data_IF_131624548657
#
_entry.id   IF_131624548657
#
_cell.length_a   1.000
_cell.length_b   1.000
_cell.length_c   1.000
_cell.angle_alpha   90.00
_cell.angle_beta   90.00
_cell.angle_gamma   90.00
#
_symmetry.space_group_name_H-M   'P 1'
#
loop_
_entity.id
_entity.type
_entity.pdbx_description
1 polymer ?
#
# COMPACT_ATOMS: atom_id res chain seq x y z
N UNK A 1 -11.75 17.50 12.27
CA UNK A 1 -10.33 16.78 12.37
C UNK A 1 -10.90 15.58 11.97
N UNK A 2 -10.47 14.75 10.78
CA UNK A 2 -10.58 13.90 10.52
C UNK A 2 -9.94 12.17 11.59
N UNK A 3 -10.82 11.89 12.17
CA UNK A 3 -10.20 10.49 13.16
C UNK A 3 -10.35 9.19 12.55
N UNK A 4 -10.14 9.02 13.03
CA UNK A 4 -10.54 6.70 12.98
C UNK A 4 -12.31 7.11 13.29
N UNK A 5 -12.49 5.63 13.08
CA UNK A 5 -14.10 5.52 13.64
C UNK A 5 -14.52 5.41 15.07
N UNK A 6 -15.00 5.81 16.00
CA UNK A 6 -15.06 5.70 17.41
C UNK A 6 -14.96 4.32 18.16
N UNK A 7 -15.71 3.01 17.22
CA UNK A 7 -15.08 1.68 17.42
C UNK A 7 -13.93 1.15 17.36
N UNK A 8 -12.97 1.74 16.23
CA UNK A 8 -11.63 2.09 16.21
C UNK A 8 -10.81 2.36 17.33
N UNK A 9 -11.08 3.51 17.96
CA UNK A 9 -10.11 4.21 18.93
C UNK A 9 -10.04 3.42 19.92
N UNK A 10 -10.23 2.32 20.71
CA UNK A 10 -9.40 1.52 21.58
C UNK A 10 -8.74 0.83 20.85
N UNK A 11 -8.54 0.25 20.10
CA UNK A 11 -7.95 -0.34 19.69
C UNK A 11 -6.63 0.28 18.70
N UNK A 12 -6.88 1.48 18.21
CA UNK A 12 -5.61 2.22 17.83
C UNK A 12 -5.03 2.99 18.99
N UNK A 13 -5.29 3.53 20.15
CA UNK A 13 -4.41 3.33 21.37
C UNK A 13 -3.82 2.34 21.96
N UNK A 14 -4.49 1.08 22.02
CA UNK A 14 -3.73 -0.11 22.26
C UNK A 14 -2.63 0.19 21.01
N UNK A 15 -2.38 -0.44 19.78
CA UNK A 15 -1.50 -0.21 19.38
C UNK A 15 -0.59 0.86 19.06
N UNK A 16 -0.99 2.31 19.73
CA UNK A 16 -0.18 3.30 19.88
C UNK A 16 0.37 3.37 21.00
N UNK A 17 -0.09 2.77 21.99
CA UNK A 17 0.72 2.52 23.22
C UNK A 17 1.34 1.09 22.80
N UNK A 18 1.24 0.42 22.27
CA UNK A 18 2.42 -0.52 22.44
C UNK A 18 3.81 -0.05 21.56
N UNK A 19 3.52 0.48 20.38
CA UNK A 19 4.42 1.17 19.76
C UNK A 19 5.50 2.04 20.39
N UNK A 20 4.69 2.92 21.11
CA UNK A 20 5.55 4.02 22.23
C UNK A 20 6.26 3.46 23.11
N UNK A 21 6.43 2.00 23.10
CA UNK A 21 8.00 1.09 24.41
C UNK A 21 8.46 1.29 23.38
N UNK A 22 8.45 1.10 21.98
CA UNK A 22 10.00 0.87 21.69
C UNK A 22 9.87 1.15 20.37
N UNK A 23 10.08 2.41 19.60
CA UNK A 23 9.64 3.35 18.68
C UNK A 23 10.25 2.32 17.39
N UNK A 24 11.60 2.24 17.62
CA UNK A 24 12.22 1.65 16.54
C UNK A 24 11.94 0.21 16.36
N UNK A 25 11.50 -0.42 17.09
CA UNK A 25 10.45 -1.93 16.37
C UNK A 25 9.01 -1.50 16.25
N UNK A 26 8.85 -0.16 15.87
CA UNK A 26 7.40 0.23 15.10
C UNK A 26 7.34 0.22 13.89
N UNK A 27 6.16 -0.19 13.18
CA UNK A 27 5.51 -0.29 11.64
C UNK A 27 4.55 1.22 11.69
N UNK A 28 5.07 2.13 11.18
CA UNK A 28 3.61 2.53 10.67
C UNK A 28 3.01 2.49 9.32
N UNK A 29 2.05 2.38 10.00
CA UNK A 29 0.55 2.23 8.54
C UNK A 29 -0.58 2.83 8.64
N UNK A 30 -0.82 3.43 7.07
CA UNK A 30 -1.87 3.94 6.62
C UNK A 30 -3.37 3.03 7.06
N UNK A 31 -4.28 4.13 7.47
CA UNK A 31 -5.53 3.34 7.82
C UNK A 31 -6.09 2.90 8.89
N UNK A 32 -7.27 2.04 9.31
CA UNK A 32 -7.84 1.72 10.66
C UNK A 32 -7.22 0.33 10.63
N UNK A 33 -6.96 0.16 11.83
CA UNK A 33 -6.50 -1.19 12.20
C UNK A 33 -7.59 -2.48 11.70
N UNK A 34 -7.25 -3.11 10.95
CA UNK A 34 -8.01 -4.16 10.17
C UNK A 34 -7.75 -4.12 8.41
N UNK A 35 -7.49 -2.76 8.16
CA UNK A 35 -7.25 -2.79 7.07
C UNK A 35 -6.14 -3.35 6.26
N UNK A 36 -5.89 -3.38 4.75
CA UNK A 36 -4.77 -4.26 3.89
C UNK A 36 -3.52 -3.70 4.56
N UNK A 37 -3.64 -2.45 4.79
CA UNK A 37 -2.24 -2.28 5.27
C UNK A 37 -2.00 -2.53 6.51
N UNK A 38 -2.80 -2.62 7.72
CA UNK A 38 -2.66 -3.62 9.02
C UNK A 38 -2.18 -4.83 9.00
N UNK A 39 -2.91 -5.74 7.67
CA UNK A 39 -2.19 -6.64 7.53
C UNK A 39 -0.84 -7.15 7.19
N UNK A 40 -0.57 -5.81 5.91
CA UNK A 40 0.67 -5.94 5.18
C UNK A 40 2.01 -5.38 6.00
N UNK A 41 1.84 -4.85 7.27
CA UNK A 41 2.43 -4.32 8.35
C UNK A 41 2.95 -5.36 9.14
N UNK A 42 1.76 -6.64 9.87
CA UNK A 42 1.73 -7.61 10.43
C UNK A 42 2.48 -8.80 9.59
N UNK A 43 2.87 -9.20 8.28
CA UNK A 43 2.95 -10.28 7.48
C UNK A 43 3.89 -9.75 6.80
N UNK A 44 4.82 -8.53 6.31
CA UNK A 44 5.56 -8.53 6.20
C UNK A 44 6.97 -8.20 7.50
N UNK A 45 6.32 -7.68 8.45
CA UNK A 45 7.33 -6.73 9.62
C UNK A 45 6.76 -7.47 11.27
N UNK A 46 6.81 -9.10 10.98
CA UNK A 46 6.02 -9.62 12.50
C UNK A 46 6.55 -9.37 13.49
N UNK A 47 7.81 -9.25 13.58
CA UNK A 47 8.81 -8.65 14.76
C UNK A 47 8.51 -6.65 14.88
N UNK A 48 7.72 -6.21 14.10
CA UNK A 48 7.54 -4.90 14.80
C UNK A 48 6.34 -4.56 14.59
N UNK A 49 5.71 -3.86 16.10
CA UNK A 49 4.48 -3.22 16.37
C UNK A 49 3.77 -2.77 15.37
N UNK A 50 2.87 -2.59 15.02
CA UNK A 50 1.70 -1.97 13.76
C UNK A 50 1.46 -1.07 14.80
N UNK A 51 1.72 0.61 14.16
CA UNK A 51 1.53 2.09 14.64
C UNK A 51 0.23 2.42 13.32
N UNK A 52 -0.85 2.61 13.72
CA UNK A 52 -2.00 3.13 12.94
C UNK A 52 -1.67 4.83 12.68
N UNK A 53 -2.32 4.94 11.49
CA UNK A 53 -1.47 6.48 10.93
C UNK A 53 -2.85 6.36 10.07
N UNK A 54 -3.49 7.76 10.03
CA UNK A 54 -5.03 8.28 9.42
C UNK A 54 -4.70 8.48 7.92
N UNK A 55 -3.77 8.92 7.25
CA UNK A 55 -3.31 9.01 5.88
C UNK A 55 -1.49 8.74 6.16
N UNK A 56 -1.32 8.91 4.70
CA UNK A 56 -0.01 8.20 4.51
C UNK A 56 1.12 9.21 4.59
N UNK A 57 0.65 10.59 4.57
CA UNK A 57 1.37 11.46 5.43
C UNK A 57 1.75 11.42 6.53
N UNK A 58 1.16 11.18 7.99
CA UNK A 58 1.05 10.58 8.63
C UNK A 58 1.77 9.67 8.97
N UNK A 59 1.98 8.83 8.03
CA UNK A 59 2.88 7.39 8.57
C UNK A 59 3.83 7.54 8.24
N UNK A 60 4.68 8.40 6.92
CA UNK A 60 5.81 9.16 6.42
C UNK A 60 6.31 9.83 8.27
N UNK A 61 5.28 10.79 8.13
CA UNK A 61 6.15 11.38 9.20
C UNK A 61 6.19 10.71 10.92
N UNK A 62 5.16 9.54 10.88
CA UNK A 62 5.77 9.06 12.01
C UNK A 62 7.37 8.61 12.30
N UNK A 63 7.86 7.91 11.07
CA UNK A 63 9.06 7.82 10.81
C UNK A 63 10.11 8.79 11.07
N UNK A 64 9.66 9.52 10.31
CA UNK A 64 10.60 11.21 10.64
C UNK A 64 10.71 11.65 12.30
N UNK A 65 9.67 11.75 12.87
CA UNK A 65 9.46 12.29 14.23
C UNK A 65 10.15 11.14 15.48
N UNK A 66 10.56 9.64 14.64
CA UNK A 66 11.15 9.02 15.10
C UNK A 66 10.08 7.70 16.27
N UNK A 67 8.69 8.08 15.39
CA UNK A 67 7.54 7.44 16.42
C UNK A 67 7.43 5.95 16.12
N UNK A 68 8.23 5.54 14.39
CA UNK A 68 7.89 4.56 14.15
C UNK A 68 9.47 4.54 13.48
N UNK A 69 10.19 3.16 13.65
CA UNK A 69 10.97 2.52 12.89
C UNK A 69 11.49 2.27 11.25
N UNK A 70 9.81 1.97 10.26
CA UNK A 70 10.00 1.86 9.53
C UNK A 70 7.83 2.33 9.89
N UNK A 71 8.15 2.40 7.81
CA UNK A 71 6.78 2.49 7.48
C UNK A 71 6.54 1.51 6.61
N UNK A 72 5.43 1.00 6.19
CA UNK A 72 4.61 0.39 5.63
C UNK A 72 3.75 0.85 4.40
N UNK A 73 3.47 1.28 2.89
CA UNK A 73 3.00 1.96 2.47
C UNK A 73 2.36 1.33 1.01
N UNK A 74 1.40 1.00 0.65
CA UNK A 74 0.69 0.24 -0.93
C UNK A 74 1.65 0.99 -1.74
N UNK A 75 1.80 0.99 -2.95
CA UNK A 75 2.66 1.73 -4.59
C UNK A 75 1.51 1.34 -5.91
N UNK A 76 1.35 0.05 -5.43
CA UNK A 76 0.47 -0.15 -6.42
C UNK A 76 -0.54 -1.30 -6.02
N UNK A 77 -1.49 -1.34 -7.23
CA UNK A 77 -2.45 -2.82 -7.14
C UNK A 77 -3.04 -3.25 -8.31
N UNK A 78 -2.46 -4.62 -8.82
CA UNK A 78 -2.60 -5.44 -9.89
C UNK A 78 -3.34 -5.05 -10.90
N UNK A 79 -4.86 -4.52 -10.08
CA UNK A 79 -5.76 -4.28 -11.09
C UNK A 79 -6.24 -2.90 -11.01
N UNK A 80 -6.09 -2.15 -10.23
CA UNK A 80 -6.53 -0.80 -10.48
C UNK A 80 -5.11 0.67 -10.29
N UNK A 81 -4.16 -0.05 -10.77
CA UNK A 81 -3.09 0.38 -10.92
C UNK A 81 -2.30 1.72 -9.85
N UNK A 82 -1.60 2.63 -10.23
CA UNK A 82 -0.78 2.86 -9.09
C UNK A 82 -1.67 3.93 -7.70
N UNK A 83 -0.95 3.88 -6.65
CA UNK A 83 -1.79 4.35 -5.67
C UNK A 83 -1.24 6.13 -5.47
N UNK A 84 -2.27 7.02 -6.21
CA UNK A 84 -1.61 8.46 -7.20
C UNK A 84 -1.06 9.19 -6.19
N UNK A 85 -1.37 9.35 -4.70
CA UNK A 85 -1.29 10.46 -3.94
C UNK A 85 0.56 9.94 -2.94
N UNK A 86 0.94 8.38 -3.32
CA UNK A 86 2.09 8.19 -2.71
C UNK A 86 3.27 8.63 -3.47
N UNK A 87 2.92 8.68 -4.96
CA UNK A 87 4.12 8.93 -5.83
C UNK A 87 4.33 10.47 -5.95
N UNK A 88 3.52 11.55 -4.80
CA UNK A 88 4.11 12.74 -4.65
C UNK A 88 4.52 12.61 -3.45
N UNK A 89 4.59 12.22 -2.36
CA UNK A 89 4.40 12.34 -0.77
C UNK A 89 6.00 11.40 -1.13
N UNK A 90 5.99 10.38 -1.54
CA UNK A 90 7.33 9.34 -1.26
C UNK A 90 8.81 10.46 -1.58
N UNK A 91 8.84 10.95 -2.51
CA UNK A 91 10.15 12.14 -3.07
C UNK A 91 10.43 12.79 -1.70
N UNK A 92 9.19 13.81 -1.35
CA UNK A 92 9.19 14.42 -0.46
C UNK A 92 9.57 14.22 0.40
N UNK A 93 9.43 12.80 1.13
CA UNK A 93 9.32 12.33 2.61
C UNK A 93 11.32 12.59 2.99
N UNK A 94 11.90 11.87 2.03
CA UNK A 94 13.11 12.04 2.49
C UNK A 94 13.39 10.28 3.10
N UNK A 95 12.69 9.88 3.65
CA UNK A 95 12.78 8.20 3.64
C UNK A 95 13.23 7.67 2.14
N UNK A 96 14.04 6.42 2.62
CA UNK A 96 14.50 5.39 2.07
C UNK A 96 13.52 4.27 2.09
N UNK A 97 13.50 3.49 0.76
CA UNK A 97 12.99 2.55 0.30
C UNK A 97 14.11 1.26 0.90
N UNK A 98 13.71 0.35 1.55
CA UNK A 98 14.24 -0.51 2.07
C UNK A 98 14.04 -2.20 1.77
N UNK A 99 12.73 -2.04 1.57
CA UNK A 99 12.06 -3.33 1.25
C UNK A 99 10.66 -3.31 0.82
N UNK A 100 9.96 -4.21 0.43
CA UNK A 100 8.93 -4.10 -0.83
C UNK A 100 7.87 -5.68 -0.29
N UNK A 101 6.64 -5.77 -0.12
CA UNK A 101 6.01 -6.92 -0.36
C UNK A 101 4.63 -6.74 -0.80
N UNK A 102 4.44 -8.17 -1.47
CA UNK A 102 3.15 -8.46 -2.24
C UNK A 102 2.18 -9.07 -1.28
N UNK A 103 0.73 -8.41 -1.14
CA UNK A 103 -0.24 -8.69 -0.36
C UNK A 103 -1.70 -9.42 -1.18
N UNK A 104 -2.01 -10.35 -1.25
CA UNK A 104 -2.60 -11.54 -1.69
C UNK A 104 -4.22 -10.20 -0.88
N UNK A 105 -4.94 -9.58 -2.02
CA UNK A 105 -6.05 -8.85 -1.94
C UNK A 105 -7.35 -9.65 -1.60
N UNK A 106 -7.82 -10.00 -0.45
CA UNK A 106 -9.22 -10.84 -0.46
C UNK A 106 -9.98 -9.79 0.82
N UNK A 107 -11.22 -10.01 0.08
CA UNK A 107 -12.60 -9.74 0.98
C UNK A 107 -13.27 -10.95 1.22
N UNK A 108 -13.87 -10.03 2.60
CA UNK A 108 -15.32 -11.14 3.69
C UNK A 108 -16.16 -9.87 3.26
N UNK A 109 -17.47 -10.40 3.35
CA UNK A 109 -18.92 -9.82 3.47
C UNK A 109 -19.02 -10.58 5.17
N UNK A 110 -18.62 -9.25 6.15
CA UNK A 110 -19.21 -9.45 7.62
C UNK A 110 -20.18 -8.67 8.08
N UNK A 111 -21.16 -9.10 9.36
CA UNK A 111 -21.64 -8.33 9.62
C UNK A 111 -22.24 -8.56 11.72
N UNK A 112 -22.74 -7.82 11.87
CA UNK A 112 -23.15 -8.05 13.34
C UNK A 112 -24.39 -9.25 13.70
N UNK A 113 -23.22 -10.11 14.70
CA UNK A 113 -24.04 -11.63 15.30
C UNK A 113 -25.67 -11.09 15.25
N UNK A 114 -27.01 -11.70 14.38
CA UNK A 114 -28.26 -12.59 14.60
C UNK A 114 -28.27 -12.75 15.75
N UNK A 115 -29.23 -12.18 16.50
CA UNK A 115 -29.92 -12.56 18.05
C UNK A 115 -28.79 -12.72 19.04
N UNK A 116 -27.63 -12.09 19.25
CA UNK A 116 -26.88 -11.97 20.34
C UNK A 116 -26.21 -13.62 20.32
N UNK A 117 -26.43 -14.18 19.70
CA UNK A 117 -25.43 -15.72 20.76
C UNK A 117 -24.86 -16.34 19.25
N UNK A 118 -23.64 -15.80 18.47
CA UNK A 118 -22.69 -16.57 17.84
C UNK A 118 -23.00 -17.36 16.64
N UNK A 119 -24.73 -17.08 16.09
CA UNK A 119 -24.49 -17.39 14.71
C UNK A 119 -24.81 -16.43 13.52
N UNK A 120 -23.67 -16.50 12.66
CA UNK A 120 -23.61 -15.69 11.33
C UNK A 120 -25.04 -15.37 11.28
N UNK A 121 -24.97 -14.42 10.61
CA UNK A 121 -26.46 -13.88 9.67
C UNK A 121 -26.18 -14.60 8.29
N UNK A 122 -27.86 -15.09 8.09
CA UNK A 122 -27.49 -15.30 6.33
C UNK A 122 -27.08 -14.40 5.45
N UNK A 123 -26.44 -15.21 4.40
CA UNK A 123 -26.75 -13.75 3.50
C UNK A 123 -27.69 -13.31 2.99
N UNK A 124 -29.06 -14.03 2.52
CA UNK A 124 -30.22 -13.97 2.24
C UNK A 124 -30.43 -12.55 3.14
N UNK A 125 -30.05 -12.18 4.46
CA UNK A 125 -30.55 -11.51 5.05
C UNK A 125 -29.93 -10.13 5.06
N UNK A 126 -28.95 -10.08 4.54
CA UNK A 126 -28.13 -8.15 4.31
C UNK A 126 -28.76 -7.88 3.23
N UNK A 127 -28.67 -6.80 3.34
CA UNK A 127 -29.52 -5.95 2.50
C UNK A 127 -28.47 -4.56 1.51
N UNK A 128 -27.41 -4.61 2.17
CA UNK A 128 -26.76 -3.15 2.14
C UNK A 128 -25.28 -3.63 2.97
N UNK A 129 -23.97 -3.07 2.17
CA UNK A 129 -22.79 -3.42 2.43
C UNK A 129 -22.16 -2.61 2.63
N UNK A 130 -21.76 -1.83 3.28
CA UNK A 130 -20.27 -0.35 3.78
C UNK A 130 -18.68 -1.16 3.14
N UNK A 131 -18.34 -0.54 2.36
CA UNK A 131 -16.66 -0.37 2.48
C UNK A 131 -16.27 0.30 1.38
N UNK A 132 -14.83 1.19 1.57
CA UNK A 132 -14.18 1.50 0.31
C UNK A 132 -14.50 1.86 -1.31
N UNK A 133 -14.52 2.03 -1.76
CA UNK A 133 -15.31 2.47 -3.26
C UNK A 133 -14.83 1.22 -4.04
N UNK A 134 -13.37 1.39 -4.20
CA UNK A 134 -12.55 0.75 -4.48
C UNK A 134 -12.57 -1.12 -4.55
N UNK A 135 -13.08 -1.54 -3.32
CA UNK A 135 -13.77 -2.91 -2.45
C UNK A 135 -14.99 -2.97 -3.36
N UNK A 136 -15.82 -2.07 -2.84
CA UNK A 136 -17.52 -2.32 -3.57
C UNK A 136 -17.08 -2.55 -5.25
N UNK A 137 -16.20 -1.87 -5.70
CA UNK A 137 -16.34 -1.86 -7.18
C UNK A 137 -15.14 -3.76 -7.44
N UNK A 138 -14.50 -3.80 -6.66
CA UNK A 138 -13.73 -5.57 -6.67
C UNK A 138 -14.72 -6.32 -6.67
N UNK A 139 -15.99 -6.19 -5.47
CA UNK A 139 -17.09 -7.57 -5.31
C UNK A 139 -18.08 -6.90 -6.25
N UNK A 140 -18.42 -6.47 -7.16
CA UNK A 140 -19.62 -5.66 -8.00
C UNK A 140 -20.61 -6.80 -8.12
N UNK A 141 -19.88 -7.89 -8.78
CA UNK A 141 -20.87 -9.17 -9.44
C UNK A 141 -21.38 -10.04 -8.06
N UNK A 142 -20.64 -10.04 -7.10
CA UNK A 142 -21.13 -10.63 -5.92
C UNK A 142 -22.33 -9.61 -5.02
N UNK A 143 -22.30 -8.44 -5.18
CA UNK A 143 -22.80 -7.55 -4.47
C UNK A 143 -24.53 -7.60 -5.44
N UNK A 144 -24.53 -7.17 -6.67
CA UNK A 144 -25.31 -7.75 -7.66
C UNK A 144 -25.65 -8.84 -7.48
N UNK A 145 -25.63 -10.13 -7.17
CA UNK A 145 -26.09 -11.37 -7.52
C UNK A 145 -26.89 -11.58 -6.22
N UNK A 146 -26.56 -11.10 -5.34
CA UNK A 146 -27.14 -11.37 -4.25
C UNK A 146 -28.19 -9.41 -3.99
N UNK A 147 -28.54 -9.26 -4.45
CA UNK A 147 -29.14 -7.52 -4.58
C UNK A 147 -28.94 -7.00 -3.12
N UNK A 148 -27.41 -6.72 -2.74
CA UNK A 148 -27.13 -6.07 -1.91
C UNK A 148 -26.85 -4.93 -2.37
N UNK A 149 -26.95 -3.65 -1.85
CA UNK A 149 -26.73 -2.25 -1.80
C UNK A 149 -25.86 -1.59 -1.68
N UNK A 150 -24.62 -1.25 -2.31
CA UNK A 150 -23.16 -1.02 -1.89
C UNK A 150 -23.34 0.90 -1.44
N UNK A 151 -22.98 0.61 0.04
CA UNK A 151 -22.93 1.68 0.72
C UNK A 151 -20.87 2.38 0.53
N UNK A 152 -20.90 3.48 0.08
CA UNK A 152 -19.31 4.08 0.55
C UNK A 152 -19.14 4.44 1.96
N UNK A 153 -17.67 4.04 1.88
CA UNK A 153 -17.37 4.29 3.19
C UNK A 153 -15.39 5.06 2.99
N UNK A 154 -15.20 5.52 3.89
CA UNK A 154 -13.31 5.98 4.04
C UNK A 154 -12.62 4.84 3.26
N UNK A 155 -12.62 3.83 4.23
CA UNK A 155 -11.91 2.79 4.29
C UNK A 155 -12.82 1.40 4.64
N UNK A 156 -11.98 0.00 4.37
CA UNK A 156 -12.53 -1.15 3.95
C UNK A 156 -12.77 -1.49 5.94
N UNK A 157 -11.84 -1.27 6.72
CA UNK A 157 -11.94 -1.57 7.87
C UNK A 157 -12.62 -0.55 9.20
N UNK A 158 -12.52 0.84 8.93
CA UNK A 158 -13.29 1.49 8.97
C UNK A 158 -14.86 1.07 8.79
N UNK A 159 -15.57 0.65 7.51
CA UNK A 159 -16.69 0.43 7.22
C UNK A 159 -17.02 -0.88 7.93
N UNK A 160 -15.87 -1.62 8.68
CA UNK A 160 -16.37 -3.10 9.46
C UNK A 160 -16.41 -2.40 11.07
N UNK A 161 -15.66 -1.04 11.42
CA UNK A 161 -15.87 -0.53 12.72
C UNK A 161 -17.05 -0.13 12.66
N UNK A 162 -17.55 0.83 11.64
CA UNK A 162 -18.62 1.51 11.49
C UNK A 162 -20.24 0.42 11.62
N UNK A 163 -20.17 -0.32 10.75
CA UNK A 163 -21.19 -1.64 11.00
C UNK A 163 -21.25 -2.21 12.31
N UNK A 164 -20.23 -2.42 13.48
CA UNK A 164 -20.28 -2.73 14.20
C UNK A 164 -20.90 -2.36 15.20
N UNK A 165 -20.43 -0.54 15.44
CA UNK A 165 -21.15 0.27 16.36
C UNK A 165 -23.02 0.55 16.27
N UNK A 166 -23.23 -0.06 14.14
CA UNK A 166 -24.52 0.02 14.19
C UNK A 166 -25.32 -1.01 14.61
N UNK A 167 -24.67 -1.96 15.31
CA UNK A 167 -25.07 -2.91 14.99
C UNK A 167 -26.49 -3.73 14.34
N UNK A 168 -26.75 -3.59 13.34
CA UNK A 168 -28.12 -3.93 12.62
C UNK A 168 -27.27 -5.12 11.79
N UNK A 169 -28.16 -6.65 11.87
CA UNK A 169 -27.62 -7.70 10.86
C UNK A 169 -28.21 -7.64 10.17
N UNK A 170 -28.58 -6.71 9.40
CA UNK A 170 -29.40 -6.92 8.02
C UNK A 170 -28.02 -5.62 7.12
N UNK A 171 -26.94 -5.42 7.78
CA UNK A 171 -26.09 -4.18 7.05
C UNK A 171 -24.29 -5.13 7.46
N UNK A 172 -23.82 -5.24 6.82
CA UNK A 172 -22.56 -5.85 6.17
C UNK A 172 -21.53 -4.72 5.71
N UNK A 173 -20.73 -5.21 6.12
CA UNK A 173 -19.30 -4.52 5.51
C UNK A 173 -18.09 -5.29 4.77
N UNK A 174 -17.83 -4.66 3.52
CA UNK A 174 -16.80 -5.76 2.99
C UNK A 174 -15.52 -4.91 3.15
N UNK A 175 -14.54 -5.83 4.16
CA UNK A 175 -13.41 -6.10 4.22
C UNK A 175 -12.49 -6.62 4.27
N UNK A 176 -11.03 -7.37 5.20
CA UNK A 176 -10.26 -8.05 5.38
C UNK A 176 -10.75 -8.76 6.48
N UNK A 177 -10.70 -10.17 5.97
CA UNK A 177 -11.12 -10.87 7.21
C UNK A 177 -10.69 -10.50 9.18
N UNK A 178 -9.52 -10.12 9.06
CA UNK A 178 -9.36 -9.40 10.28
C UNK A 178 -10.09 -8.46 11.00
N UNK A 179 -10.56 -8.00 9.96
CA UNK A 179 -11.23 -6.92 10.44
C UNK A 179 -12.70 -7.22 11.46
N UNK A 180 -13.26 -8.60 10.88
CA UNK A 180 -14.02 -9.31 11.50
C UNK A 180 -13.98 -9.48 13.02
N UNK A 181 -12.43 -10.34 13.61
CA UNK A 181 -12.09 -10.15 14.31
C UNK A 181 -11.46 -8.97 15.53
N UNK A 182 -11.33 -8.42 14.54
CA UNK A 182 -11.43 -6.96 15.55
C UNK A 182 -11.89 -6.06 16.24
N UNK A 183 -13.92 -6.19 15.02
CA UNK A 183 -14.65 -5.80 15.56
C UNK A 183 -15.60 -6.46 16.01
N UNK A 184 -15.31 -7.69 16.53
CA UNK A 184 -16.54 -8.34 16.86
C UNK A 184 -17.53 -8.70 16.06
N UNK A 185 -17.76 -8.65 14.37
CA UNK A 185 -18.30 -9.25 13.46
C UNK A 185 -18.14 -10.84 13.49
N UNK A 186 -19.48 -10.68 12.50
CA UNK A 186 -19.07 -12.68 11.97
C UNK A 186 -18.99 -12.55 10.31
N UNK A 187 -18.33 -13.36 10.00
CA UNK A 187 -18.29 -13.41 8.45
C UNK A 187 -19.08 -14.81 8.10
N UNK A 188 -19.91 -13.55 7.22
CA UNK A 188 -20.79 -14.04 6.47
C UNK A 188 -20.64 -14.89 5.49
N UNK A 189 -19.44 -14.20 4.33
CA UNK A 189 -19.19 -15.01 3.49
C UNK A 189 -17.87 -14.25 3.32
N UNK A 190 -16.75 -15.03 2.51
CA UNK A 190 -15.44 -15.25 2.58
C UNK A 190 -15.12 -15.12 0.99
N UNK A 191 -14.52 -14.52 0.65
CA UNK A 191 -13.72 -14.23 -0.99
C UNK A 191 -15.14 -13.66 -1.54
N UNK A 192 -15.56 -12.18 -1.80
CA UNK A 192 -16.65 -11.85 -2.25
C UNK A 192 -16.07 -11.34 -3.43
N UNK A 193 -14.65 -10.84 -3.65
CA UNK A 193 -14.09 -10.05 -4.48
C UNK A 193 -14.32 -11.06 -6.27
N UNK A 194 -14.29 -10.29 -7.09
CA UNK A 194 -14.60 -10.99 -8.15
C UNK A 194 -13.57 -11.44 -9.32
N UNK A 195 -12.51 -11.05 -8.97
CA UNK A 195 -10.94 -11.73 -9.25
C UNK A 195 -10.58 -11.87 -7.80
N UNK A 196 -9.65 -13.22 -7.98
CA UNK A 196 -8.68 -14.19 -6.78
C UNK A 196 -7.25 -13.75 -7.43
N UNK A 197 -6.48 -13.15 -8.20
CA UNK A 197 -5.63 -12.67 -8.68
C UNK A 197 -5.14 -11.31 -8.16
N UNK A 198 -6.21 -10.81 -7.50
CA UNK A 198 -5.79 -8.99 -7.47
C UNK A 198 -4.66 -9.16 -5.93
N UNK A 199 -3.29 -8.18 -6.45
CA UNK A 199 -2.52 -8.17 -5.41
C UNK A 199 -2.02 -6.78 -5.39
N UNK A 200 -1.72 -6.31 -3.84
CA UNK A 200 -0.99 -4.55 -3.87
C UNK A 200 0.22 -4.92 -2.78
N UNK A 201 0.82 -4.30 -4.00
CA UNK A 201 2.72 -4.28 -3.95
C UNK A 201 2.72 -3.18 -2.39
N UNK A 202 3.08 -3.38 -1.72
CA UNK A 202 3.96 -2.49 -0.54
C UNK A 202 5.12 -2.51 -0.39
N UNK A 203 5.53 -0.92 0.14
CA UNK A 203 6.92 -0.60 0.04
C UNK A 203 7.87 -0.29 1.15
N UNK A 204 8.34 -0.57 2.21
CA UNK A 204 8.61 -0.82 3.31
C UNK A 204 9.80 0.67 3.26
N UNK A 205 9.25 0.98 4.29
CA UNK A 205 10.35 2.89 4.29
C UNK A 205 10.97 2.70 5.49
N UNK A 206 12.28 3.64 5.60
CA UNK A 206 13.12 3.74 6.42
C UNK A 206 13.85 5.12 6.14
N UNK A 207 14.26 5.44 7.47
CA UNK A 207 14.57 6.78 7.63
C UNK A 207 16.34 6.64 7.25
N UNK A 208 16.96 5.35 7.24
CA UNK A 208 18.65 4.93 6.54
C UNK A 208 18.07 4.43 5.26
N UNK A 209 18.99 4.28 4.54
CA UNK A 209 19.19 3.84 2.98
C UNK A 209 19.55 2.10 3.23
N UNK A 210 19.04 1.42 3.22
CA UNK A 210 20.09 -0.09 2.39
C UNK A 210 21.26 0.16 1.47
N UNK A 211 22.08 -0.47 1.70
CA UNK A 211 23.48 -0.58 0.68
C UNK A 211 23.54 -2.20 0.49
N UNK A 212 23.30 -2.42 -0.72
CA UNK A 212 22.80 -3.58 -1.18
C UNK A 212 24.19 -4.17 -2.07
N UNK A 213 24.95 -5.34 -2.26
CA UNK A 213 25.74 -5.49 -3.14
C UNK A 213 25.18 -6.19 -4.38
N UNK A 214 25.72 -6.28 -5.48
CA UNK A 214 25.15 -7.45 -6.32
C UNK A 214 24.91 -8.58 -5.96
N UNK A 215 24.22 -9.37 -6.04
CA UNK A 215 24.44 -11.04 -5.44
C UNK A 215 23.34 -11.39 -6.97
N UNK A 216 23.76 -12.57 -7.71
CA UNK A 216 22.91 -13.28 -8.52
C UNK A 216 21.88 -14.43 -8.12
N UNK A 217 22.32 -14.70 -6.79
CA UNK A 217 21.15 -15.30 -6.25
C UNK A 217 20.11 -14.81 -5.32
N UNK A 218 20.44 -13.27 -4.99
CA UNK A 218 19.71 -12.97 -4.40
C UNK A 218 19.07 -11.20 -5.28
N UNK A 219 18.19 -11.48 -6.61
CA UNK A 219 17.89 -10.04 -7.09
C UNK A 219 17.56 -9.04 -6.71
N UNK A 220 17.96 -7.58 -7.03
CA UNK A 220 17.73 -6.27 -6.10
C UNK A 220 16.82 -5.57 -6.91
N UNK A 221 16.36 -4.83 -6.41
CA UNK A 221 15.57 -3.52 -6.97
C UNK A 221 16.46 -2.48 -6.73
N UNK A 222 16.75 -1.13 -7.56
CA UNK A 222 16.62 -0.01 -7.29
C UNK A 222 15.49 0.79 -8.07
N UNK A 223 14.65 1.58 -7.18
CA UNK A 223 13.70 2.69 -7.09
C UNK A 223 14.30 4.15 -6.97
N UNK A 224 14.30 4.79 -8.34
CA UNK A 224 14.61 5.61 -8.07
C UNK A 224 13.67 7.01 -8.85
N UNK A 225 13.92 8.49 -8.93
CA UNK A 225 12.86 9.34 -9.86
C UNK A 225 13.75 9.99 -10.47
N UNK A 226 13.38 10.41 -11.55
CA UNK A 226 14.41 11.41 -12.17
C UNK A 226 14.04 12.43 -13.52
N UNK A 227 13.52 13.72 -13.42
CA UNK A 227 13.31 14.97 -14.21
C UNK A 227 13.85 15.11 -15.40
N UNK A 228 13.40 14.40 -16.15
CA UNK A 228 13.70 14.69 -17.75
C UNK A 228 13.74 16.16 -18.48
N UNK A 229 15.07 16.72 -19.06
CA UNK A 229 14.57 17.97 -19.75
C UNK A 229 13.75 18.28 -20.87
N UNK A 230 13.10 19.48 -21.21
CA UNK A 230 11.61 19.21 -21.89
C UNK A 230 12.46 19.76 -23.31
N UNK A 231 12.81 18.64 -23.72
CA UNK A 231 14.13 18.68 -24.98
C UNK A 231 13.44 17.34 -25.96
N UNK A 232 12.93 17.44 -27.23
CA UNK A 232 12.47 16.23 -28.14
C UNK A 232 13.71 15.16 -27.36
N UNK A 233 12.97 13.94 -27.78
CA UNK A 233 13.58 12.50 -27.61
C UNK A 233 14.41 12.58 -26.28
N UNK A 234 14.07 13.29 -24.74
CA UNK A 234 14.68 13.31 -23.78
C UNK A 234 14.61 12.13 -22.97
N UNK A 235 13.21 11.68 -23.04
CA UNK A 235 12.47 10.24 -22.41
C UNK A 235 13.41 9.02 -23.27
N UNK A 236 12.96 8.79 -24.48
CA UNK A 236 14.29 7.62 -25.62
C UNK A 236 15.20 8.37 -24.63
N UNK A 237 16.22 9.06 -24.56
CA UNK A 237 17.70 8.59 -24.76
C UNK A 237 17.86 8.42 -23.12
N UNK A 238 16.99 8.68 -22.41
CA UNK A 238 17.18 7.92 -20.98
C UNK A 238 16.59 6.45 -21.43
N UNK A 239 15.51 6.38 -21.77
CA UNK A 239 14.99 4.93 -22.02
C UNK A 239 16.10 3.98 -22.70
N UNK A 240 17.19 4.41 -23.62
CA UNK A 240 18.31 3.84 -24.78
C UNK A 240 19.33 3.47 -23.68
N UNK A 241 19.45 4.21 -22.69
CA UNK A 241 20.77 4.22 -21.63
C UNK A 241 20.87 2.72 -20.93
N UNK A 242 19.35 2.80 -20.64
CA UNK A 242 19.17 0.92 -19.72
C UNK A 242 18.92 0.04 -20.94
N UNK A 243 18.51 -0.02 -21.85
CA UNK A 243 18.30 -0.45 -23.03
C UNK A 243 19.62 -1.13 -23.21
N UNK A 244 20.77 -0.16 -23.94
CA UNK A 244 21.94 -0.37 -24.39
C UNK A 244 22.49 -1.32 -23.48
N UNK A 245 22.73 -0.60 -22.43
CA UNK A 245 23.94 -1.41 -20.93
C UNK A 245 23.12 -2.41 -20.58
N UNK A 246 21.63 -3.49 -20.86
CA UNK A 246 21.16 -4.52 -20.63
C UNK A 246 20.68 -4.19 -19.36
N UNK A 247 19.90 -3.04 -18.68
CA UNK A 247 19.42 -2.78 -17.31
C UNK A 247 18.13 -3.32 -17.83
N UNK A 248 17.26 -4.17 -17.14
CA UNK A 248 16.14 -4.19 -16.94
C UNK A 248 15.31 -3.16 -16.08
N UNK A 249 13.68 -2.37 -16.82
CA UNK A 249 13.51 -1.54 -16.32
C UNK A 249 11.78 -2.27 -16.42
N UNK A 250 11.48 -2.37 -15.02
CA UNK A 250 10.27 -3.33 -14.83
C UNK A 250 9.06 -2.36 -14.46
N UNK A 251 8.81 -0.99 -14.17
CA UNK A 251 7.99 0.07 -13.90
C UNK A 251 8.82 1.46 -14.57
N UNK A 252 7.82 2.42 -14.86
CA UNK A 252 7.78 3.39 -15.41
C UNK A 252 6.58 4.22 -15.53
N UNK A 253 6.36 5.33 -14.48
CA UNK A 253 5.29 5.97 -13.86
C UNK A 253 5.49 7.48 -14.39
N UNK A 254 4.68 8.20 -14.73
CA UNK A 254 4.75 9.87 -15.17
C UNK A 254 4.03 10.35 -14.40
N UNK A 255 4.63 11.16 -14.32
CA UNK A 255 3.51 12.72 -13.11
C UNK A 255 4.34 13.89 -13.33
N UNK A 256 3.12 14.76 -13.32
CA UNK A 256 3.37 16.20 -13.80
C UNK A 256 3.93 16.84 -12.55
N UNK A 257 5.14 17.79 -12.54
CA UNK A 257 5.66 18.81 -12.07
C UNK A 257 4.99 20.33 -12.04
N UNK A 258 4.66 20.40 -10.67
CA UNK A 258 3.76 21.86 -10.78
C UNK A 258 2.53 22.06 -11.76
N UNK A 259 2.04 23.61 -12.40
CA UNK A 259 0.87 23.85 -12.74
C UNK A 259 1.62 23.50 -14.79
N UNK A 260 2.52 23.32 -14.75
CA UNK A 260 3.04 23.04 -16.54
C UNK A 260 2.00 22.12 -17.48
N UNK A 261 1.09 21.19 -16.57
CA UNK A 261 0.80 20.28 -17.66
C UNK A 261 1.60 19.14 -18.57
N UNK A 262 2.62 19.30 -18.34
CA UNK A 262 3.86 18.59 -18.78
C UNK A 262 4.05 17.84 -17.61
N UNK A 263 4.29 15.93 -18.34
CA UNK A 263 4.94 15.13 -17.25
C UNK A 263 6.32 15.16 -17.71
N UNK A 264 7.31 15.47 -17.17
CA UNK A 264 8.45 15.60 -16.72
C UNK A 264 9.23 14.84 -16.07
N UNK A 265 8.82 14.45 -14.91
CA UNK A 265 9.24 13.58 -13.54
C UNK A 265 8.73 12.23 -14.00
N UNK A 266 9.47 11.04 -13.55
CA UNK A 266 9.32 9.90 -13.72
C UNK A 266 9.37 9.43 -12.09
N UNK A 267 8.93 8.04 -12.49
CA UNK A 267 9.21 6.91 -10.98
C UNK A 267 9.37 5.59 -11.98
N UNK A 268 11.06 5.02 -11.64
CA UNK A 268 11.22 3.84 -12.35
C UNK A 268 11.51 3.10 -11.11
N UNK A 269 11.29 2.05 -11.46
CA UNK A 269 11.80 0.60 -11.49
C UNK A 269 12.78 0.18 -11.76
N UNK A 270 14.23 -0.79 -11.65
CA UNK A 270 14.99 -1.36 -12.48
C UNK A 270 15.48 -2.68 -11.47
N UNK A 271 15.58 -3.55 -12.28
CA UNK A 271 16.77 -4.86 -11.75
C UNK A 271 18.19 -4.46 -11.26
N UNK A 272 18.71 -4.66 -10.75
CA UNK A 272 20.17 -4.35 -9.79
C UNK A 272 20.52 -3.51 -8.64
N UNK A 273 21.48 -2.85 -8.76
CA UNK A 273 21.77 -2.34 -7.93
C UNK A 273 23.13 -1.48 -8.33
N UNK A 274 22.87 0.17 -7.66
CA UNK A 274 24.20 0.57 -7.75
C UNK A 274 25.46 0.53 -7.20
N UNK A 275 26.21 0.39 -8.15
CA UNK A 275 27.93 -0.63 -8.00
C UNK A 275 28.10 -1.94 -8.73
N UNK A 276 27.03 -1.77 -9.63
CA UNK A 276 26.92 -3.19 -11.35
C UNK A 276 27.60 -1.98 -11.99
N UNK A 277 28.43 -2.22 -12.90
CA UNK A 277 28.92 -1.95 -13.84
C UNK A 277 27.46 -1.34 -14.76
N UNK A 278 26.93 -2.61 -15.55
CA UNK A 278 25.30 -1.71 -16.04
C UNK A 278 25.19 -0.69 -15.60
N UNK A 279 24.18 -0.73 -14.15
CA UNK A 279 23.36 -0.16 -13.84
C UNK A 279 24.16 1.37 -13.51
N UNK A 280 25.63 0.68 -12.79
CA UNK A 280 26.07 2.32 -12.98
C UNK A 280 26.24 3.20 -14.29
N UNK A 281 26.33 2.53 -15.85
CA UNK A 281 26.56 3.53 -16.91
C UNK A 281 25.37 3.80 -16.90
N UNK A 282 23.86 2.85 -17.11
CA UNK A 282 22.55 3.15 -17.22
C UNK A 282 22.41 4.24 -16.53
N UNK A 283 22.78 4.75 -15.39
CA UNK A 283 22.55 5.43 -14.12
C UNK A 283 22.76 7.11 -14.66
N UNK A 284 24.43 6.87 -15.20
CA UNK A 284 24.91 7.83 -15.86
C UNK A 284 24.57 8.38 -16.75
N UNK A 285 24.11 7.73 -17.75
CA UNK A 285 23.09 8.40 -18.69
C UNK A 285 21.68 8.75 -18.77
N UNK A 286 21.13 8.65 -17.54
CA UNK A 286 20.03 8.34 -17.04
C UNK A 286 20.24 10.11 -16.15
N UNK A 287 21.02 10.36 -15.81
CA UNK A 287 21.69 11.76 -14.90
C UNK A 287 21.74 12.47 -15.96
N UNK A 288 22.96 12.21 -16.72
CA UNK A 288 22.83 13.65 -18.25
C UNK A 288 22.00 13.81 -19.02
N UNK A 289 20.81 13.13 -18.86
CA UNK A 289 19.71 13.78 -19.75
C UNK A 289 18.44 13.83 -18.87
N UNK A 290 18.71 14.26 -17.87
CA UNK A 290 17.77 14.33 -16.62
C UNK A 290 18.23 15.94 -16.32
N UNK A 291 17.25 16.64 -15.33
CA UNK A 291 17.67 17.76 -14.43
C UNK A 291 17.82 17.12 -13.39
N UNK A 292 17.58 16.32 -12.85
CA UNK A 292 17.27 15.29 -11.62
C UNK A 292 17.27 14.22 -11.58
N UNK A 293 18.03 13.68 -11.00
CA UNK A 293 18.12 11.80 -10.45
C UNK A 293 18.10 11.64 -9.36
N UNK A 294 17.46 11.22 -8.79
CA UNK A 294 17.37 10.66 -7.50
C UNK A 294 16.93 9.25 -6.82
N UNK A 295 17.72 8.29 -6.69
CA UNK A 295 17.42 6.96 -6.21
C UNK A 295 16.59 7.11 -4.24
N UNK A 296 15.59 6.28 -4.73
CA UNK A 296 14.57 6.28 -3.64
C UNK A 296 14.78 5.22 -2.80
N UNK A 297 15.53 3.88 -3.19
CA UNK A 297 15.92 2.97 -2.79
C UNK A 297 16.41 1.53 -3.47
N UNK A 298 18.01 1.26 -2.77
CA UNK A 298 17.71 -0.29 -2.98
C UNK A 298 17.57 -1.81 -2.23
N UNK A 299 16.49 -2.83 -2.58
CA UNK A 299 16.29 -3.41 -1.55
C UNK A 299 15.75 -5.10 -2.50
N UNK A 300 16.43 -6.01 -1.63
CA UNK A 300 15.99 -7.43 -2.16
C UNK A 300 14.30 -7.52 -3.09
N UNK A 301 14.61 -8.18 -4.26
CA UNK A 301 13.12 -8.32 -4.85
C UNK A 301 11.98 -9.83 -3.34
N UNK A 302 10.86 -9.17 -3.02
CA UNK A 302 10.34 -10.01 -2.42
C UNK A 302 8.91 -11.43 -3.82
N UNK A 303 9.56 -10.70 -4.84
CA UNK A 303 8.81 -11.62 -5.97
C UNK A 303 9.63 -11.56 -7.19
N UNK A 304 10.35 -12.66 -7.86
CA UNK A 304 11.18 -12.32 -8.82
C UNK A 304 10.48 -11.91 -10.51
N UNK A 305 10.63 -10.19 -10.84
CA UNK A 305 10.14 -10.13 -11.75
C UNK A 305 10.71 -10.32 -12.99
N UNK A 306 10.24 -10.93 -14.04
CA UNK A 306 11.52 -11.58 -15.50
C UNK A 306 11.13 -13.15 -15.83
#
# INVERSE_FOLDING_TARGET
MLSFPKPAMPIVEELRAIAARDPSKAVAFQGSPGANSHRAAIEACPDLAPLPCFGFANALDAVKAGEAGQAIIPIENSHNGRVADIHFLLPESGLSIVGEYFLPIHHALMAPAANGAGSAGSLDTIKAAYSHPQALGQSRKFLRDHDIVPLNFIDTAGAAAHVAEMGDPTIGAIAPAIAAELYGLQIVQDHVEDAHDNMTRFVILADKPTFLKADPEKPAMTTFIFEVKNIPAALYKVLGGFATNGVNMTKLESYQVGASFSATMFYADIIGVPGDPAVDRALEECAFHSKELRILGTYEQARKRG
#
